data_IF_317034020020
#
_entry.id   IF_317034020020
#
_cell.length_a   1.000
_cell.length_b   1.000
_cell.length_c   1.000
_cell.angle_alpha   90.00
_cell.angle_beta   90.00
_cell.angle_gamma   90.00
#
_symmetry.space_group_name_H-M   'P 1'
#
loop_
_entity.id
_entity.type
_entity.pdbx_description
1 polymer ?
#
# COMPACT_ATOMS: atom_id res chain seq x y z
N UNK A 1 22.05 17.16 3.39
CA UNK A 1 20.79 16.35 2.32
C UNK A 1 20.21 17.96 1.73
N UNK A 2 19.89 17.91 0.57
CA UNK A 2 18.94 19.20 0.12
C UNK A 2 17.86 18.29 0.24
N UNK A 3 17.03 19.16 0.90
CA UNK A 3 15.82 19.14 0.75
C UNK A 3 15.27 19.20 -1.11
N UNK A 4 14.23 18.38 -1.20
CA UNK A 4 13.63 18.44 -2.28
C UNK A 4 13.28 20.00 -2.33
N UNK A 5 13.33 20.62 -2.93
CA UNK A 5 13.22 21.97 -3.24
C UNK A 5 12.47 22.18 -4.53
N UNK A 6 11.27 22.24 -4.63
CA UNK A 6 10.06 22.14 -5.35
C UNK A 6 10.20 23.70 -5.30
N UNK A 7 10.09 24.22 -6.69
CA UNK A 7 9.76 25.77 -7.39
C UNK A 7 8.45 26.07 -6.24
N UNK A 8 8.61 27.22 -6.17
CA UNK A 8 7.49 27.57 -5.29
C UNK A 8 6.20 28.08 -6.49
N UNK A 9 6.40 28.16 -7.58
CA UNK A 9 5.10 28.69 -7.82
C UNK A 9 4.54 27.63 -8.72
N UNK A 10 4.81 26.11 -8.94
CA UNK A 10 4.23 24.97 -9.13
C UNK A 10 2.78 24.52 -8.65
N UNK A 11 1.93 25.40 -9.18
CA UNK A 11 0.55 24.39 -8.60
C UNK A 11 0.71 23.10 -8.56
N UNK A 12 0.49 22.63 -9.81
CA UNK A 12 0.98 20.74 -10.14
C UNK A 12 1.91 20.58 -10.15
N UNK A 13 1.97 19.28 -9.59
CA UNK A 13 3.45 18.77 -9.66
C UNK A 13 3.47 17.34 -10.20
N UNK A 14 4.08 16.72 -11.31
CA UNK A 14 4.29 15.47 -12.05
C UNK A 14 5.54 14.94 -11.09
N UNK A 15 5.06 14.11 -9.70
CA UNK A 15 6.42 13.91 -8.59
C UNK A 15 6.36 12.25 -8.77
N UNK A 16 7.07 11.80 -8.99
CA UNK A 16 7.47 9.78 -9.02
C UNK A 16 6.82 9.22 -7.49
N UNK A 17 6.61 10.10 -6.53
CA UNK A 17 6.53 9.71 -5.01
C UNK A 17 7.77 10.19 -4.16
N UNK A 18 7.94 9.88 -2.81
CA UNK A 18 8.73 10.32 -2.18
C UNK A 18 9.67 8.86 -1.75
N UNK A 19 10.85 8.79 -2.15
CA UNK A 19 11.96 7.85 -2.13
C UNK A 19 12.59 8.18 -0.68
N UNK A 20 13.18 7.38 0.41
CA UNK A 20 13.84 7.70 0.85
C UNK A 20 15.38 7.06 0.32
N UNK A 21 16.60 7.43 0.46
CA UNK A 21 18.01 7.10 0.39
C UNK A 21 18.44 5.82 1.17
N UNK A 22 18.66 4.71 0.12
CA UNK A 22 18.93 3.36 1.30
C UNK A 22 19.86 3.43 2.34
N UNK A 23 20.54 4.60 2.43
CA UNK A 23 21.48 4.85 3.52
C UNK A 23 20.92 5.43 4.90
N UNK A 24 19.68 5.86 5.00
CA UNK A 24 19.29 6.92 5.73
C UNK A 24 18.67 5.87 6.85
N UNK A 25 18.84 4.63 7.08
CA UNK A 25 18.79 4.29 8.40
C UNK A 25 19.85 4.41 9.44
N UNK A 26 19.28 4.55 10.89
CA UNK A 26 20.26 4.54 11.87
C UNK A 26 20.70 3.28 12.00
N UNK A 27 21.50 3.03 13.45
CA UNK A 27 22.42 1.58 13.61
C UNK A 27 21.27 0.76 14.36
N UNK A 28 19.38 0.97 14.70
CA UNK A 28 18.87 0.44 14.57
C UNK A 28 17.55 -0.07 14.11
N UNK A 29 18.48 0.11 12.63
CA UNK A 29 17.50 -0.02 10.78
C UNK A 29 16.23 1.08 11.18
N UNK A 30 15.91 1.57 11.95
CA UNK A 30 14.92 3.02 11.79
C UNK A 30 15.23 4.05 10.80
N UNK A 31 14.36 5.12 10.15
CA UNK A 31 14.68 6.19 9.88
C UNK A 31 15.72 6.71 10.81
N UNK A 32 16.62 7.08 10.48
CA UNK A 32 17.76 8.50 10.79
C UNK A 32 16.84 9.29 11.17
N UNK A 33 16.85 10.44 12.36
CA UNK A 33 16.09 12.10 12.65
C UNK A 33 16.41 12.66 11.69
N UNK A 34 17.02 12.90 10.96
CA UNK A 34 17.11 13.83 9.97
C UNK A 34 16.50 13.39 8.90
N UNK A 35 16.73 12.27 8.14
CA UNK A 35 15.37 12.13 7.19
C UNK A 35 14.19 11.65 7.60
N UNK A 36 13.86 11.39 8.82
CA UNK A 36 12.46 11.63 9.32
C UNK A 36 12.12 13.02 8.96
N UNK A 37 12.61 14.16 9.70
CA UNK A 37 12.13 15.41 8.86
C UNK A 37 12.41 15.78 7.96
N UNK A 38 12.94 15.27 7.40
CA UNK A 38 13.18 15.45 5.64
C UNK A 38 11.97 15.31 4.55
N UNK A 39 11.56 14.01 5.33
CA UNK A 39 10.19 13.62 4.81
C UNK A 39 9.00 14.44 5.00
N UNK A 40 8.74 14.37 6.24
CA UNK A 40 7.97 15.39 6.91
C UNK A 40 7.98 16.81 6.46
N UNK A 41 9.34 17.03 6.29
CA UNK A 41 8.99 18.31 5.41
C UNK A 41 8.97 18.53 4.26
N UNK A 42 8.92 17.70 2.98
CA UNK A 42 8.47 17.08 1.91
C UNK A 42 7.26 17.26 2.08
N UNK A 43 6.25 16.50 2.53
CA UNK A 43 5.11 16.26 2.97
C UNK A 43 4.17 17.44 2.91
N UNK A 44 4.58 18.27 3.53
CA UNK A 44 4.64 20.03 4.37
C UNK A 44 4.88 20.74 3.25
N UNK A 45 5.37 20.57 2.02
CA UNK A 45 5.73 21.15 1.14
C UNK A 45 4.70 20.60 -0.68
N UNK A 46 4.12 19.47 -0.24
CA UNK A 46 3.29 18.52 -1.03
C UNK A 46 1.68 19.56 -0.84
N UNK A 47 1.66 19.29 0.26
CA UNK A 47 0.41 19.74 0.96
C UNK A 47 -0.57 21.24 0.39
N UNK A 48 -1.43 20.49 -0.52
CA UNK A 48 -2.36 21.52 -1.17
C UNK A 48 -2.39 22.02 -2.57
N UNK A 49 -0.90 20.97 -3.22
CA UNK A 49 -0.83 20.99 -4.46
C UNK A 49 -2.24 19.92 -4.71
N UNK A 50 -2.46 20.13 -5.81
CA UNK A 50 -3.17 19.07 -6.39
C UNK A 50 -2.75 17.72 -7.27
N UNK A 51 -2.54 16.72 -6.95
CA UNK A 51 -1.87 15.44 -7.56
C UNK A 51 -3.45 15.45 -8.96
N UNK A 52 -3.13 15.49 -10.12
CA UNK A 52 -3.89 15.29 -10.86
C UNK A 52 -3.27 13.50 -11.75
N UNK A 53 -4.27 12.67 -11.45
CA UNK A 53 -4.07 11.31 -12.15
C UNK A 53 -3.85 11.69 -13.58
N UNK A 54 -2.64 11.01 -13.46
CA UNK A 54 -2.13 11.41 -15.22
C UNK A 54 -2.98 10.37 -16.11
N UNK A 55 -3.44 11.48 -16.89
CA UNK A 55 -4.94 10.96 -17.75
C UNK A 55 -4.57 9.63 -18.65
N UNK A 56 -5.17 8.45 -18.48
CA UNK A 56 -4.92 7.73 -19.23
C UNK A 56 -5.76 7.75 -20.53
N UNK A 57 -5.59 8.06 -21.79
CA UNK A 57 -5.96 8.27 -22.86
C UNK A 57 -5.65 6.82 -23.43
N UNK A 58 -6.96 5.68 -23.17
CA UNK A 58 -7.05 4.33 -23.88
C UNK A 58 -6.50 3.51 -22.85
N UNK A 59 -7.92 2.62 -22.32
CA UNK A 59 -7.86 1.37 -21.67
C UNK A 59 -7.08 0.44 -21.50
N UNK A 60 -5.23 0.61 -22.17
CA UNK A 60 -4.36 -0.81 -22.09
C UNK A 60 -4.09 -0.63 -20.96
N UNK A 61 -3.38 -1.75 -20.29
CA UNK A 61 -2.71 -1.99 -18.91
C UNK A 61 -2.31 -0.77 -18.20
N UNK A 62 -2.45 -0.48 -16.96
CA UNK A 62 -2.87 0.53 -16.07
C UNK A 62 -1.00 0.63 -15.55
N UNK A 63 -0.02 1.42 -16.43
CA UNK A 63 1.36 1.31 -15.70
C UNK A 63 1.09 2.01 -14.42
N UNK A 64 2.41 0.96 -13.66
CA UNK A 64 2.71 1.74 -12.07
C UNK A 64 2.88 3.21 -12.17
N UNK A 65 3.10 3.82 -13.35
CA UNK A 65 3.43 5.16 -13.67
C UNK A 65 2.48 6.18 -12.50
N UNK A 66 0.93 5.66 -12.47
CA UNK A 66 0.03 6.64 -11.89
C UNK A 66 0.23 6.32 -9.92
N UNK A 67 0.51 5.92 -9.75
CA UNK A 67 0.53 5.80 -8.16
C UNK A 67 1.55 6.89 -7.45
N UNK A 68 0.87 7.75 -6.60
CA UNK A 68 1.86 8.43 -5.63
C UNK A 68 3.20 7.20 -4.96
N UNK A 69 4.11 6.86 -5.28
CA UNK A 69 4.94 6.24 -4.57
C UNK A 69 6.06 6.73 -3.29
N UNK A 70 5.54 5.48 -1.75
CA UNK A 70 6.30 5.82 -1.10
C UNK A 70 7.23 4.16 -0.69
N UNK A 71 8.53 4.63 -1.01
CA UNK A 71 9.68 4.13 -1.27
C UNK A 71 10.39 4.11 0.04
N UNK A 72 10.35 3.23 0.95
CA UNK A 72 10.66 3.09 2.86
C UNK A 72 12.09 2.67 3.06
N UNK A 73 12.21 1.65 2.00
CA UNK A 73 13.56 0.69 1.76
C UNK A 73 13.91 -0.14 3.29
N UNK A 74 12.89 -0.54 3.92
CA UNK A 74 12.76 -1.43 4.57
C UNK A 74 13.16 -1.01 6.48
N UNK A 75 13.38 0.36 6.46
CA UNK A 75 13.16 1.15 7.08
C UNK A 75 12.26 1.17 8.50
N UNK A 76 12.44 1.24 9.96
CA UNK A 76 11.30 1.43 10.61
C UNK A 76 10.79 2.80 11.03
N UNK A 77 10.07 2.88 11.42
CA UNK A 77 9.45 4.38 11.93
C UNK A 77 10.16 4.75 13.01
N UNK A 78 10.71 5.97 13.13
CA UNK A 78 11.90 6.74 13.89
C UNK A 78 11.02 6.67 15.66
N UNK A 79 11.38 6.19 16.51
CA UNK A 79 11.08 6.36 17.73
C UNK A 79 10.59 8.03 18.28
N UNK A 80 10.91 8.89 17.50
CA UNK A 80 10.19 10.45 17.66
C UNK A 80 9.00 10.35 17.03
N UNK A 81 8.09 8.88 16.45
CA UNK A 81 6.81 9.27 16.08
C UNK A 81 6.58 8.28 16.64
N UNK A 82 5.62 8.90 17.82
CA UNK A 82 4.33 8.48 18.76
C UNK A 82 3.33 7.02 17.98
N UNK A 83 3.07 7.79 16.84
CA UNK A 83 2.02 6.84 16.15
C UNK A 83 2.90 5.65 15.14
N UNK A 84 3.77 5.35 15.03
CA UNK A 84 4.94 4.73 13.91
C UNK A 84 4.44 5.20 12.48
N UNK A 85 3.97 4.38 11.43
CA UNK A 85 3.92 5.13 10.25
C UNK A 85 3.13 6.22 9.78
N UNK A 86 1.79 6.23 11.36
CA UNK A 86 0.93 6.82 10.89
C UNK A 86 1.08 8.43 11.57
N UNK A 87 2.08 8.66 11.86
CA UNK A 87 2.52 10.28 12.00
C UNK A 87 3.20 10.70 10.42
N UNK A 88 3.35 9.60 9.50
CA UNK A 88 3.68 10.07 7.87
C UNK A 88 2.51 10.16 7.33
N UNK A 89 1.62 9.16 7.55
CA UNK A 89 0.49 9.15 6.83
C UNK A 89 -0.90 10.33 7.19
N UNK A 90 -0.80 10.89 8.38
CA UNK A 90 -1.07 11.79 8.80
C UNK A 90 -0.50 13.40 8.15
N UNK A 91 0.86 13.19 7.68
CA UNK A 91 1.32 14.35 7.20
C UNK A 91 1.35 14.12 5.59
N UNK A 92 0.54 13.00 4.92
CA UNK A 92 0.38 12.67 3.62
C UNK A 92 -0.97 13.40 3.33
N UNK A 93 -1.86 13.45 4.32
CA UNK A 93 -3.44 13.03 4.27
C UNK A 93 -3.89 14.62 3.54
N UNK A 94 -3.06 16.00 3.65
CA UNK A 94 -2.99 17.33 3.20
C UNK A 94 -3.02 17.23 1.36
N UNK A 95 -2.53 16.13 1.37
CA UNK A 95 -2.21 16.07 -0.68
C UNK A 95 -3.73 15.32 -0.92
N UNK A 96 -4.25 14.80 -0.58
CA UNK A 96 -5.49 14.19 -0.52
C UNK A 96 -5.35 13.11 -2.12
N UNK A 97 -4.46 12.37 -1.56
CA UNK A 97 -4.15 11.27 -2.72
C UNK A 97 -5.19 10.15 -2.76
N UNK A 98 -5.21 9.62 -4.13
CA UNK A 98 -6.17 8.72 -4.54
C UNK A 98 -5.78 7.70 -4.71
N UNK A 99 -4.09 7.44 -5.08
CA UNK A 99 -3.69 6.49 -5.39
C UNK A 99 -1.99 6.60 -5.06
N UNK A 100 -2.07 5.26 -4.46
CA UNK A 100 -0.86 5.26 -3.22
C UNK A 100 -0.19 3.69 -3.66
N UNK A 101 1.30 4.06 -3.20
CA UNK A 101 1.94 2.49 -3.40
C UNK A 101 3.14 2.52 -2.53
N UNK A 102 2.82 1.67 -1.97
CA UNK A 102 3.94 1.84 -0.56
C UNK A 102 4.83 0.84 -0.99
N UNK A 103 6.05 1.24 -1.13
CA UNK A 103 7.10 -0.16 -1.64
C UNK A 103 8.33 -0.21 -0.34
N UNK A 104 8.70 -1.34 -0.21
CA UNK A 104 9.85 -1.91 0.63
C UNK A 104 9.59 -1.51 2.17
N UNK A 105 8.41 -2.09 2.57
CA UNK A 105 8.19 -1.97 4.45
C UNK A 105 7.35 -2.69 4.73
N UNK A 106 7.64 -2.44 6.00
CA UNK A 106 6.94 -3.25 6.98
C UNK A 106 5.66 -3.10 7.89
N UNK A 107 4.30 -3.10 7.47
CA UNK A 107 3.52 -2.25 8.23
C UNK A 107 2.67 -3.55 8.47
N UNK A 108 2.63 -2.99 10.10
CA UNK A 108 1.62 -3.45 11.18
C UNK A 108 0.33 -3.18 11.19
N UNK A 109 -0.37 -3.86 11.52
CA UNK A 109 -2.02 -3.54 11.81
C UNK A 109 -2.20 -2.14 12.59
N UNK A 110 -1.10 -1.57 13.41
CA UNK A 110 -1.19 -0.16 13.66
C UNK A 110 -1.08 0.71 12.69
N UNK A 111 -0.29 0.37 11.67
CA UNK A 111 -0.04 1.41 10.30
C UNK A 111 -0.97 1.31 9.53
N UNK A 112 -1.01 -0.06 9.31
CA UNK A 112 -2.85 -0.03 8.43
C UNK A 112 -4.07 0.51 8.57
N UNK A 113 -4.45 0.73 9.93
CA UNK A 113 -4.92 1.18 10.84
C UNK A 113 -5.07 2.70 10.59
N UNK A 114 -3.94 3.43 10.86
CA UNK A 114 -3.56 4.93 10.65
C UNK A 114 -3.64 5.32 8.79
N UNK A 115 -3.20 4.29 8.29
CA UNK A 115 -3.58 4.45 6.70
C UNK A 115 -5.16 4.41 6.48
N UNK A 116 -5.32 4.01 7.12
CA UNK A 116 -7.14 3.92 6.54
C UNK A 116 -7.93 5.42 7.05
N UNK A 117 -7.40 5.66 8.93
CA UNK A 117 -7.51 6.69 9.08
C UNK A 117 -7.20 8.01 8.55
N UNK A 118 -5.87 8.38 8.45
CA UNK A 118 -5.64 9.64 7.64
C UNK A 118 -5.63 9.47 5.91
N UNK A 119 -5.45 8.23 5.55
CA UNK A 119 -5.90 8.46 3.93
C UNK A 119 -7.68 7.86 3.55
N UNK A 120 -8.08 8.61 3.74
CA UNK A 120 -9.74 8.12 3.64
C UNK A 120 -10.13 8.30 2.05
N UNK A 121 -9.44 9.15 1.48
CA UNK A 121 -10.15 9.52 0.21
C UNK A 121 -9.29 8.60 -1.21
N UNK A 122 -8.49 7.32 -0.71
CA UNK A 122 -7.23 6.36 -1.48
C UNK A 122 -9.05 5.79 -2.66
N UNK A 123 -8.94 5.73 -3.66
CA UNK A 123 -9.56 4.95 -4.69
C UNK A 123 -8.62 3.50 -5.01
N UNK A 124 -7.15 4.13 -5.32
CA UNK A 124 -6.38 2.39 -5.42
C UNK A 124 -5.16 2.78 -4.55
N UNK A 125 -4.66 1.88 -3.88
CA UNK A 125 -3.61 0.91 -3.36
C UNK A 125 -3.06 -0.21 -3.69
N UNK A 126 -1.90 0.35 -3.31
CA UNK A 126 -0.50 -1.15 -4.10
C UNK A 126 0.47 -1.45 -2.58
N UNK A 127 0.16 -2.48 -1.95
CA UNK A 127 1.33 -2.65 -1.11
C UNK A 127 2.16 -3.76 -1.49
N UNK A 128 3.40 -3.17 -1.75
CA UNK A 128 4.49 -3.98 -2.18
C UNK A 128 5.50 -3.95 -1.09
N UNK A 129 5.18 -4.67 0.27
CA UNK A 129 5.68 -4.63 1.18
C UNK A 129 5.22 -5.60 1.97
N UNK A 130 5.99 -5.97 2.95
CA UNK A 130 5.36 -7.09 4.02
C UNK A 130 4.78 -6.37 4.59
N UNK A 131 3.11 -6.65 5.11
CA UNK A 131 1.85 -6.68 5.70
C UNK A 131 1.25 -7.45 6.57
N UNK A 132 0.77 -7.39 7.96
CA UNK A 132 0.44 -8.39 8.72
C UNK A 132 -0.90 -8.86 8.13
N UNK A 133 -1.40 -10.01 7.55
CA UNK A 133 -2.33 -10.42 7.56
C UNK A 133 -3.45 -10.00 8.45
N UNK A 134 -3.62 -9.93 9.20
CA UNK A 134 -4.98 -9.34 9.97
C UNK A 134 -4.91 -8.30 9.96
N UNK A 135 -4.33 -7.19 9.33
CA UNK A 135 -4.70 -5.94 9.09
C UNK A 135 -5.69 -5.40 7.81
N UNK A 136 -5.49 -6.83 6.78
CA UNK A 136 -6.36 -6.62 5.72
C UNK A 136 -7.90 -6.25 5.80
N UNK A 137 -8.30 -6.36 6.91
CA UNK A 137 -9.90 -6.28 6.79
C UNK A 137 -9.86 -5.16 7.19
N UNK A 138 -8.95 -4.05 7.74
CA UNK A 138 -9.38 -2.74 8.13
C UNK A 138 -9.25 -1.92 6.83
N UNK A 139 -8.76 -2.58 5.32
CA UNK A 139 -9.06 -1.66 4.21
C UNK A 139 -10.56 -1.60 4.25
N UNK A 140 -10.95 -2.43 4.29
CA UNK A 140 -12.36 -2.15 4.32
C UNK A 140 -13.18 -0.64 4.71
N UNK A 141 -12.60 -0.12 5.33
CA UNK A 141 -12.67 0.92 6.13
C UNK A 141 -12.85 2.08 4.45
N UNK A 142 -11.65 1.95 3.74
CA UNK A 142 -11.46 2.61 2.74
C UNK A 142 -12.69 2.96 1.95
N UNK A 143 -13.67 3.56 1.85
CA UNK A 143 -15.09 3.66 1.56
C UNK A 143 -15.22 3.78 -0.19
N UNK A 144 -13.88 4.02 -0.77
CA UNK A 144 -13.65 4.76 -2.23
C UNK A 144 -12.65 4.23 -2.39
N UNK A 145 -11.99 2.72 -1.97
CA UNK A 145 -10.91 2.02 -2.85
C UNK A 145 -11.59 1.30 -4.04
N UNK A 146 -10.86 1.29 -4.66
CA UNK A 146 -11.41 0.80 -6.43
C UNK A 146 -10.65 -0.32 -6.83
N UNK A 147 -9.37 -0.43 -6.15
CA UNK A 147 -8.39 -0.95 -6.79
C UNK A 147 -7.65 -1.77 -5.80
N UNK A 148 -6.95 -2.75 -5.26
CA UNK A 148 -6.43 -2.78 -4.57
C UNK A 148 -5.08 -4.12 -4.99
N UNK A 149 -3.95 -3.97 -4.84
CA UNK A 149 -2.73 -4.70 -5.09
C UNK A 149 -1.76 -5.06 -4.08
N UNK A 150 -1.24 -6.56 -3.85
CA UNK A 150 -0.69 -6.67 -2.63
C UNK A 150 0.05 -8.19 -3.14
N UNK A 151 1.47 -7.60 -2.93
CA UNK A 151 2.77 -8.14 -3.44
C UNK A 151 3.22 -8.68 -1.71
N UNK A 152 3.04 -10.12 -1.31
CA UNK A 152 3.59 -10.58 -0.21
C UNK A 152 4.72 -11.04 -0.33
N UNK A 153 5.73 -10.59 0.55
CA UNK A 153 6.91 -10.97 0.37
C UNK A 153 8.33 -10.13 0.35
N UNK A 154 7.78 -8.96 -0.45
CA UNK A 154 8.95 -8.12 -0.36
C UNK A 154 8.77 -7.63 0.84
N UNK A 155 10.07 -7.67 1.41
CA UNK A 155 10.32 -6.99 2.75
C UNK A 155 10.43 -7.85 3.68
N UNK A 156 9.65 -9.35 3.53
CA UNK A 156 10.00 -10.53 4.28
C UNK A 156 8.54 -11.00 4.80
N UNK A 157 8.24 -12.29 4.82
CA UNK A 157 7.28 -12.84 4.55
C UNK A 157 6.61 -13.02 5.89
N UNK A 158 5.05 -12.33 6.22
CA UNK A 158 4.75 -11.93 7.28
C UNK A 158 3.91 -13.24 7.71
N UNK A 159 3.68 -13.99 9.03
CA UNK A 159 3.22 -15.14 9.61
C UNK A 159 2.05 -15.07 8.99
N UNK A 160 1.27 -16.39 8.77
CA UNK A 160 0.21 -16.65 8.34
C UNK A 160 -0.19 -16.68 6.96
N UNK A 161 0.62 -15.94 6.18
CA UNK A 161 0.39 -15.67 4.61
C UNK A 161 0.24 -17.47 4.07
N UNK A 162 1.23 -17.99 4.46
CA UNK A 162 1.41 -19.36 4.00
C UNK A 162 -0.07 -20.20 4.25
N UNK A 163 -0.68 -19.43 5.61
CA UNK A 163 -2.12 -20.12 5.78
C UNK A 163 -3.44 -20.11 4.80
N UNK A 164 -3.78 -21.00 3.87
CA UNK A 164 -4.70 -20.96 3.15
C UNK A 164 -6.24 -20.01 4.08
N UNK A 165 -6.53 -20.74 5.30
CA UNK A 165 -7.53 -21.04 5.95
C UNK A 165 -7.57 -19.33 6.33
N UNK A 166 -6.25 -18.25 6.75
CA UNK A 166 -5.82 -17.47 7.53
C UNK A 166 -6.49 -16.21 6.25
N UNK A 167 -5.66 -16.62 4.88
CA UNK A 167 -5.96 -15.82 3.75
C UNK A 167 -7.37 -15.32 3.58
N UNK A 168 -7.98 -17.06 3.03
CA UNK A 168 -9.70 -16.87 3.19
C UNK A 168 -10.15 -15.88 4.32
N UNK A 169 -10.15 -15.76 5.27
CA UNK A 169 -10.82 -15.02 6.59
C UNK A 169 -10.35 -14.05 6.33
N UNK A 170 -9.20 -13.52 5.85
CA UNK A 170 -9.14 -12.49 5.88
C UNK A 170 -9.36 -11.37 4.70
N UNK A 171 -9.04 -11.75 3.17
CA UNK A 171 -9.92 -11.76 2.29
C UNK A 171 -11.16 -11.66 1.96
N UNK A 172 -12.41 -12.77 2.72
CA UNK A 172 -13.11 -12.64 2.49
C UNK A 172 -13.93 -11.54 3.38
N UNK A 173 -13.43 -11.11 4.35
CA UNK A 173 -14.33 -10.36 5.16
C UNK A 173 -13.99 -8.79 3.90
N UNK A 174 -13.01 -8.34 3.85
CA UNK A 174 -12.23 -7.09 2.81
C UNK A 174 -12.87 -7.38 1.86
N UNK A 175 -13.49 -8.21 1.30
CA UNK A 175 -13.88 -8.26 -0.32
C UNK A 175 -15.67 -8.05 0.08
N UNK A 176 -16.21 -8.37 0.84
CA UNK A 176 -17.40 -8.41 1.13
C UNK A 176 -18.06 -7.24 1.45
N UNK A 177 -16.94 -6.71 2.24
CA UNK A 177 -17.03 -5.12 3.19
C UNK A 177 -16.81 -4.24 1.93
N UNK A 178 -15.75 -4.23 1.57
CA UNK A 178 -15.50 -3.16 0.93
C UNK A 178 -16.48 -2.66 -0.13
N UNK A 179 -17.12 -1.83 -0.33
CA UNK A 179 -18.47 -1.99 -0.82
C UNK A 179 -18.14 -1.13 -2.09
N UNK A 180 -16.64 -0.73 -2.54
CA UNK A 180 -16.35 0.01 -3.78
C UNK A 180 -15.40 -1.12 -4.94
N UNK A 181 -14.82 -2.28 -4.01
CA UNK A 181 -13.39 -2.44 -4.49
C UNK A 181 -14.00 -3.54 -5.58
N UNK A 182 -13.71 -3.28 -6.86
CA UNK A 182 -13.97 -3.51 -8.06
C UNK A 182 -12.64 -4.56 -8.41
N UNK A 183 -11.38 -4.74 -8.03
CA UNK A 183 -10.37 -5.09 -8.53
C UNK A 183 -9.75 -5.56 -7.11
N UNK A 184 -9.29 -6.83 -7.06
CA UNK A 184 -7.83 -7.58 -5.99
C UNK A 184 -7.38 -8.08 -6.93
N UNK A 185 -5.79 -7.62 -7.01
CA UNK A 185 -4.99 -8.64 -7.44
C UNK A 185 -3.84 -9.57 -5.82
N UNK A 186 -3.22 -10.30 -6.16
CA UNK A 186 -2.21 -10.84 -5.20
C UNK A 186 -1.17 -11.58 -6.20
N UNK A 187 -0.14 -10.99 -6.31
CA UNK A 187 0.92 -10.63 -7.15
C UNK A 187 2.30 -11.37 -6.18
N UNK A 188 2.63 -12.65 -6.88
CA UNK A 188 3.78 -12.81 -5.84
C UNK A 188 5.06 -13.25 -6.33
N UNK A 189 6.20 -13.06 -5.69
CA UNK A 189 7.41 -13.07 -6.83
C UNK A 189 7.86 -14.42 -6.27
N UNK A 190 8.08 -15.49 -7.52
CA UNK A 190 8.53 -16.71 -7.47
C UNK A 190 9.95 -16.81 -6.34
N UNK A 191 10.03 -17.40 -5.60
CA UNK A 191 11.08 -17.77 -4.62
C UNK A 191 10.83 -19.61 -4.28
N UNK A 192 11.89 -20.33 -4.03
CA UNK A 192 11.92 -21.61 -3.90
C UNK A 192 11.36 -21.42 -2.37
N UNK A 193 11.47 -20.69 -1.28
CA UNK A 193 10.77 -20.02 -0.33
C UNK A 193 9.72 -19.66 0.01
N UNK A 194 8.46 -19.55 -1.01
CA UNK A 194 7.39 -19.53 -1.08
C UNK A 194 6.22 -20.41 -1.88
N UNK A 195 6.54 -21.50 -2.17
CA UNK A 195 5.45 -22.60 -3.00
C UNK A 195 4.29 -22.79 -1.90
N UNK A 196 4.62 -22.58 -0.88
CA UNK A 196 3.78 -22.87 0.85
C UNK A 196 2.60 -21.45 0.27
N UNK A 197 3.23 -20.37 0.41
CA UNK A 197 2.36 -19.16 -0.23
C UNK A 197 1.51 -19.16 -1.38
N UNK A 198 2.43 -19.81 -2.28
CA UNK A 198 2.14 -19.71 -3.61
C UNK A 198 0.66 -20.59 -3.78
N UNK A 199 0.50 -21.99 -3.67
CA UNK A 199 -0.50 -22.97 -3.15
C UNK A 199 -1.67 -22.15 -2.38
N UNK A 200 -1.40 -21.42 -1.17
CA UNK A 200 -2.27 -21.20 -0.35
C UNK A 200 -3.10 -19.95 -0.88
N UNK A 201 -2.38 -18.75 -1.47
CA UNK A 201 -2.83 -18.04 -2.26
C UNK A 201 -4.00 -18.43 -3.78
N UNK A 202 -3.35 -19.31 -4.49
CA UNK A 202 -4.31 -20.01 -5.68
C UNK A 202 -5.42 -20.77 -4.88
N UNK A 203 -5.28 -21.50 -4.02
CA UNK A 203 -6.83 -21.62 -2.94
C UNK A 203 -7.66 -21.23 -2.25
N UNK A 204 -7.37 -19.44 -2.15
CA UNK A 204 -7.77 -18.94 -1.52
C UNK A 204 -8.73 -18.15 -2.00
N UNK A 205 -7.81 -18.12 -2.92
CA UNK A 205 -8.40 -16.87 -4.32
C UNK A 205 -9.63 -17.68 -5.35
N UNK A 206 -9.38 -19.11 -5.91
CA UNK A 206 -10.34 -20.54 -6.13
C UNK A 206 -11.42 -20.35 -5.35
N UNK A 207 -11.58 -20.29 -4.19
CA UNK A 207 -12.28 -20.36 -2.88
C UNK A 207 -13.28 -19.20 -3.14
N UNK A 208 -13.00 -17.98 -2.97
CA UNK A 208 -13.36 -17.11 -3.10
C UNK A 208 -13.78 -16.39 -3.95
N UNK A 209 -13.70 -16.49 -5.78
CA UNK A 209 -14.08 -16.69 -6.40
C UNK A 209 -15.89 -17.44 -6.71
N UNK A 210 -15.67 -18.35 -6.02
CA UNK A 210 -16.56 -19.38 -6.17
C UNK A 210 -18.41 -18.57 -4.34
N UNK A 211 -17.70 -17.81 -3.40
CA UNK A 211 -18.29 -17.42 -2.59
C UNK A 211 -18.75 -16.03 -2.82
N UNK A 212 -17.94 -15.36 -3.33
CA UNK A 212 -18.16 -14.17 -2.89
C UNK A 212 -19.66 -13.43 -3.78
N UNK A 213 -19.57 -14.40 -5.24
CA UNK A 213 -21.14 -14.11 -5.77
C UNK A 213 -22.55 -14.66 -4.81
N UNK A 214 -22.46 -15.11 -3.95
CA UNK A 214 -23.28 -15.02 -2.81
C UNK A 214 -23.64 -14.49 -1.89
N UNK A 215 -22.24 -13.11 -1.14
CA UNK A 215 -22.57 -13.08 -0.86
C UNK A 215 -22.34 -11.49 -0.81
N UNK A 216 -22.53 -10.99 -2.14
CA UNK A 216 -22.25 -9.54 -2.84
C UNK A 216 -22.79 -9.64 -4.33
N UNK A 217 -23.95 -8.59 -4.59
CA UNK A 217 -24.41 -8.57 -5.83
C UNK A 217 -23.45 -8.43 -6.89
N UNK A 218 -22.30 -7.67 -7.10
CA UNK A 218 -21.14 -7.25 -7.69
C UNK A 218 -19.80 -6.88 -6.47
N UNK A 219 -19.65 -8.81 -7.12
CA UNK A 219 -17.96 -9.51 -6.06
C UNK A 219 -17.17 -8.26 -6.96
N UNK A 220 -15.82 -8.33 -5.92
CA UNK A 220 -14.39 -7.71 -7.32
C UNK A 220 -13.97 -8.86 -7.82
N UNK A 221 -13.12 -8.79 -9.23
CA UNK A 221 -12.28 -9.42 -9.75
C UNK A 221 -11.46 -9.80 -8.99
N UNK A 222 -11.11 -10.94 -8.73
CA UNK A 222 -10.16 -11.54 -7.93
C UNK A 222 -8.88 -12.18 -8.95
N UNK A 223 -7.90 -11.28 -8.82
CA UNK A 223 -6.63 -11.97 -10.38
C UNK A 223 -5.76 -12.42 -9.35
N UNK A 224 -4.91 -13.26 -9.83
CA UNK A 224 -3.73 -14.11 -9.18
C UNK A 224 -2.22 -14.15 -10.31
N UNK A 225 -1.00 -13.66 -9.57
CA UNK A 225 -0.38 -12.96 -11.07
C UNK A 225 0.99 -13.66 -10.46
N UNK A 226 1.92 -14.42 -11.10
CA UNK A 226 3.10 -14.47 -10.67
C UNK A 226 3.78 -13.05 -11.33
N UNK A 227 4.92 -13.02 -11.19
CA UNK A 227 6.05 -11.78 -12.11
C UNK A 227 7.46 -12.76 -11.83
N UNK A 228 8.12 -12.83 -13.22
CA UNK A 228 9.18 -13.35 -13.68
C UNK A 228 10.17 -12.85 -13.67
#
# INVERSE_FOLDING_TARGET
MAALQLPSGLIRLELPGLTIPVNDKDADGCLCPSAAEALLASCRQLAGRLWEDPHVENGEDLPDENYFGLDLYSAAAPPSWPDGYGTLFAALQPLGLRRLTIRIASLTLCDVDALVRHLPLLEGLKLDCAVELPSLPLLCRLKRLETLQLHPGEGGLVEGWDSELALRAALLVLCAEAPRLKELFLCLVPSDAQEQLLEASEQAIHWLMQELPMLRDDPPSLRFGVWW
#
